data_IF_962054537648
#
_entry.id   IF_962054537648
#
_cell.length_a   1.000
_cell.length_b   1.000
_cell.length_c   1.000
_cell.angle_alpha   90.00
_cell.angle_beta   90.00
_cell.angle_gamma   90.00
#
_symmetry.space_group_name_H-M   'P 1'
#
loop_
_entity.id
_entity.type
_entity.pdbx_description
1 polymer ?
#
# COMPACT_ATOMS: atom_id res chain seq x y z
N UNK A 1 -52.10 -34.31 -43.41
CA UNK A 1 -51.76 -34.62 -45.07
C UNK A 1 -51.10 -34.23 -45.41
N UNK A 2 -50.09 -35.36 -45.74
CA UNK A 2 -48.78 -35.31 -46.86
C UNK A 2 -47.27 -34.27 -46.34
N UNK A 3 -45.96 -34.98 -45.70
CA UNK A 3 -45.34 -35.76 -46.41
C UNK A 3 -44.56 -34.77 -47.38
N UNK A 4 -43.19 -34.76 -47.31
CA UNK A 4 -41.92 -35.14 -46.96
C UNK A 4 -40.65 -34.56 -46.85
N UNK A 5 -39.63 -35.38 -46.68
CA UNK A 5 -38.24 -35.74 -47.08
C UNK A 5 -37.13 -35.45 -45.81
N UNK A 6 -36.58 -36.25 -45.44
CA UNK A 6 -35.35 -36.49 -45.05
C UNK A 6 -34.29 -35.93 -45.35
N UNK A 7 -33.01 -35.71 -44.62
CA UNK A 7 -31.93 -35.70 -44.69
C UNK A 7 -31.27 -35.86 -43.11
N UNK A 8 -30.48 -37.20 -43.48
CA UNK A 8 -29.46 -37.26 -42.59
C UNK A 8 -27.99 -36.37 -42.48
N UNK A 9 -27.73 -35.96 -41.31
CA UNK A 9 -26.17 -35.75 -41.17
C UNK A 9 -25.31 -35.61 -39.71
N UNK A 10 -25.22 -37.03 -39.83
CA UNK A 10 -24.20 -37.04 -38.26
C UNK A 10 -23.14 -36.34 -38.34
N UNK A 11 -23.23 -35.41 -38.27
CA UNK A 11 -21.83 -34.31 -37.80
C UNK A 11 -20.84 -35.25 -36.68
N UNK A 12 -19.77 -35.88 -36.77
CA UNK A 12 -18.42 -36.20 -36.35
C UNK A 12 -17.98 -35.09 -35.76
N UNK A 13 -17.89 -34.38 -34.49
CA UNK A 13 -16.90 -33.92 -34.24
C UNK A 13 -15.50 -34.25 -33.96
N UNK A 14 -14.20 -33.48 -34.56
CA UNK A 14 -13.46 -33.83 -34.17
C UNK A 14 -12.50 -33.40 -33.16
N UNK A 15 -12.36 -34.07 -31.74
CA UNK A 15 -11.72 -33.45 -30.50
C UNK A 15 -10.11 -33.25 -31.17
N UNK A 16 -10.17 -32.12 -31.71
CA UNK A 16 -8.50 -31.30 -31.88
C UNK A 16 -7.97 -31.18 -30.84
N UNK A 17 -7.29 -32.03 -30.25
CA UNK A 17 -6.33 -31.96 -29.13
C UNK A 17 -4.67 -31.70 -29.63
N UNK A 18 -4.82 -30.08 -29.91
CA UNK A 18 -3.69 -29.28 -29.96
C UNK A 18 -2.60 -29.46 -29.01
N UNK A 19 -2.33 -30.87 -29.36
CA UNK A 19 -0.32 -31.38 -28.53
C UNK A 19 0.35 -30.05 -29.30
N UNK A 20 0.87 -28.92 -29.03
CA UNK A 20 2.36 -28.15 -29.01
C UNK A 20 3.34 -29.55 -28.39
N UNK A 21 4.28 -29.89 -29.28
CA UNK A 21 5.53 -30.87 -28.53
C UNK A 21 6.00 -30.41 -27.57
N UNK A 22 5.70 -30.95 -26.76
CA UNK A 22 5.73 -30.47 -25.61
C UNK A 22 7.01 -31.62 -24.89
N UNK A 23 8.11 -31.87 -24.96
CA UNK A 23 9.11 -32.52 -23.98
C UNK A 23 8.33 -32.80 -22.23
N UNK A 24 7.97 -34.22 -21.79
CA UNK A 24 7.85 -34.30 -20.61
C UNK A 24 8.25 -33.52 -19.70
N UNK A 25 7.77 -32.73 -19.06
CA UNK A 25 8.46 -31.70 -18.28
C UNK A 25 8.73 -32.88 -16.97
N UNK A 26 9.53 -32.60 -16.51
CA UNK A 26 10.00 -33.72 -14.91
C UNK A 26 8.79 -33.18 -14.36
N UNK A 27 8.47 -33.91 -12.98
CA UNK A 27 7.79 -33.14 -12.08
C UNK A 27 8.25 -31.87 -11.51
N UNK A 28 8.10 -30.94 -11.33
CA UNK A 28 8.50 -29.62 -11.12
C UNK A 28 8.99 -28.61 -11.20
N UNK A 29 8.46 -28.27 -12.88
CA UNK A 29 8.94 -26.81 -13.40
C UNK A 29 7.88 -26.11 -13.01
N UNK A 30 7.70 -25.36 -12.14
CA UNK A 30 6.82 -24.54 -12.53
C UNK A 30 7.69 -23.19 -13.21
N UNK A 31 6.89 -22.15 -14.01
CA UNK A 31 7.34 -21.39 -15.13
C UNK A 31 8.08 -20.01 -13.80
N UNK A 32 8.70 -20.15 -13.74
CA UNK A 32 9.73 -18.84 -13.31
C UNK A 32 9.48 -17.09 -14.14
N UNK A 33 8.68 -16.65 -13.21
CA UNK A 33 8.50 -15.02 -13.02
C UNK A 33 9.64 -14.10 -13.35
N UNK A 34 9.94 -13.36 -13.65
CA UNK A 34 11.05 -13.14 -13.93
C UNK A 34 11.55 -12.42 -12.73
N UNK A 35 12.63 -13.25 -11.88
CA UNK A 35 12.93 -12.61 -10.87
C UNK A 35 13.15 -11.19 -10.76
N UNK A 36 12.70 -10.82 -9.81
CA UNK A 36 13.31 -8.80 -9.75
C UNK A 36 14.42 -9.38 -9.33
N UNK A 37 15.39 -8.61 -10.19
CA UNK A 37 17.28 -8.64 -9.69
C UNK A 37 17.43 -8.31 -8.63
N UNK A 38 18.05 -9.49 -7.54
CA UNK A 38 18.66 -9.80 -6.42
C UNK A 38 19.84 -9.47 -6.36
N UNK A 39 19.44 -7.54 -6.30
CA UNK A 39 20.79 -6.83 -5.96
C UNK A 39 21.04 -6.91 -4.93
N UNK A 40 21.84 -7.09 -4.01
CA UNK A 40 22.02 -6.69 -2.45
C UNK A 40 21.37 -6.05 -1.87
N UNK A 41 20.16 -6.48 -1.55
CA UNK A 41 19.33 -5.86 0.05
C UNK A 41 19.99 -5.32 0.60
N UNK A 42 20.25 -3.86 0.51
CA UNK A 42 20.49 -3.03 0.88
C UNK A 42 19.83 -2.22 2.27
N UNK A 43 19.90 -2.58 3.53
CA UNK A 43 18.27 -1.73 4.31
C UNK A 43 18.79 -0.97 5.13
N UNK A 44 17.25 -0.14 5.55
CA UNK A 44 17.47 1.01 6.16
C UNK A 44 17.60 0.89 7.42
N UNK A 45 17.79 2.13 8.28
CA UNK A 45 17.97 1.92 9.35
C UNK A 45 17.24 1.37 10.28
N UNK A 46 17.19 0.95 11.32
CA UNK A 46 16.26 0.67 12.38
C UNK A 46 15.40 1.32 12.75
N UNK A 47 13.95 1.38 12.54
CA UNK A 47 12.92 2.35 13.15
C UNK A 47 12.19 1.44 14.71
N UNK A 48 12.43 2.38 15.70
CA UNK A 48 11.44 1.76 16.58
C UNK A 48 10.49 0.94 16.46
N UNK A 49 9.48 0.59 17.29
CA UNK A 49 8.10 -0.05 17.44
C UNK A 49 7.46 1.57 16.98
N UNK A 50 6.37 1.98 15.76
CA UNK A 50 5.72 2.49 15.44
C UNK A 50 6.33 4.16 15.22
N UNK A 51 7.65 3.60 14.22
CA UNK A 51 8.33 4.68 14.23
C UNK A 51 8.70 5.93 15.61
N UNK A 52 8.71 4.81 16.80
CA UNK A 52 9.00 5.52 17.55
C UNK A 52 7.73 6.28 18.49
N UNK A 53 7.01 6.69 17.54
CA UNK A 53 5.38 7.65 17.69
C UNK A 53 4.83 6.67 18.91
N UNK A 54 4.08 7.71 20.15
CA UNK A 54 3.32 7.20 21.33
C UNK A 54 2.10 7.71 20.86
N UNK A 55 1.29 7.03 21.50
CA UNK A 55 -0.84 7.39 21.54
C UNK A 55 -0.81 8.80 21.73
N UNK A 56 0.16 9.23 22.98
CA UNK A 56 -0.06 10.36 23.56
C UNK A 56 0.34 11.18 22.33
N UNK A 57 1.20 10.87 21.47
CA UNK A 57 2.06 11.87 20.38
C UNK A 57 0.63 11.72 19.08
N UNK A 58 0.42 10.73 19.00
CA UNK A 58 -0.86 10.84 17.55
C UNK A 58 -1.71 11.26 18.27
N UNK A 59 -2.38 11.32 19.52
CA UNK A 59 -3.60 11.86 19.92
C UNK A 59 -3.41 13.60 19.59
N UNK A 60 -1.99 13.67 20.41
CA UNK A 60 -1.66 15.33 20.02
C UNK A 60 -1.86 16.17 18.91
N UNK A 61 -1.46 15.34 17.64
CA UNK A 61 -1.21 16.06 16.51
C UNK A 61 -2.45 16.06 15.87
N UNK A 62 -3.48 15.04 15.68
CA UNK A 62 -4.22 14.37 15.35
C UNK A 62 -5.69 15.55 16.22
N UNK A 63 -5.23 15.53 17.04
CA UNK A 63 -6.61 16.44 17.72
C UNK A 63 -7.69 15.02 17.77
N UNK A 64 -7.68 14.02 17.46
CA UNK A 64 -8.79 13.09 17.29
C UNK A 64 -8.96 12.24 18.74
N UNK A 65 -9.84 12.33 19.76
CA UNK A 65 -10.15 11.86 20.77
C UNK A 65 -10.72 10.04 20.61
N UNK A 66 -10.22 9.52 21.85
CA UNK A 66 -10.29 8.16 21.85
C UNK A 66 -9.52 7.59 20.73
N UNK A 67 -8.46 7.56 20.48
CA UNK A 67 -7.84 6.93 19.23
C UNK A 67 -7.33 5.40 20.37
N UNK A 68 -7.04 4.57 19.74
CA UNK A 68 -6.53 3.33 20.13
C UNK A 68 -6.19 2.76 19.29
N UNK A 69 -4.61 2.13 19.87
CA UNK A 69 -3.77 0.85 18.56
C UNK A 69 -4.15 0.12 19.07
N UNK A 70 -5.19 -0.14 17.75
CA UNK A 70 -5.89 -1.57 16.91
C UNK A 70 -4.59 -2.82 16.88
N UNK A 71 -3.59 -1.84 16.43
CA UNK A 71 -2.29 -3.10 15.54
C UNK A 71 -1.15 -2.34 15.99
N UNK A 72 -0.64 -3.59 16.16
CA UNK A 72 1.05 -3.10 16.76
C UNK A 72 1.74 -4.78 16.13
N UNK A 73 2.65 -4.31 15.39
CA UNK A 73 3.45 -5.16 14.09
C UNK A 73 4.97 -5.12 14.56
N UNK A 74 6.08 -5.42 13.78
CA UNK A 74 7.04 -5.43 14.07
C UNK A 74 7.15 -4.08 12.66
N UNK A 75 6.42 -4.20 11.88
CA UNK A 75 6.74 -3.51 10.23
C UNK A 75 5.87 -2.01 10.25
N UNK A 76 4.55 -2.00 11.11
CA UNK A 76 3.94 -1.02 11.61
C UNK A 76 2.80 -1.04 13.02
N UNK A 77 1.98 0.04 12.47
CA UNK A 77 0.74 0.32 13.93
C UNK A 77 -0.41 1.13 13.22
N UNK A 78 -1.32 1.28 13.93
CA UNK A 78 -2.60 1.40 13.30
C UNK A 78 -3.01 2.06 14.17
N UNK A 79 -3.79 3.50 14.65
CA UNK A 79 -4.65 4.13 15.30
C UNK A 79 -6.17 4.08 14.67
N UNK A 80 -7.56 4.05 15.61
CA UNK A 80 -8.47 3.99 15.08
C UNK A 80 -9.46 4.73 16.14
N UNK A 81 -10.19 5.53 15.80
CA UNK A 81 -11.33 6.37 16.61
C UNK A 81 -12.35 5.47 17.55
N UNK A 82 -12.12 4.88 18.80
CA UNK A 82 -12.71 3.74 19.66
C UNK A 82 -12.62 2.55 18.92
N UNK A 83 -11.58 2.08 17.99
CA UNK A 83 -11.36 0.78 17.70
C UNK A 83 -12.22 0.36 16.56
N UNK A 84 -12.79 1.03 16.11
CA UNK A 84 -13.65 1.20 14.58
C UNK A 84 -12.54 1.16 13.53
N UNK A 85 -13.43 0.27 12.61
CA UNK A 85 -13.11 0.51 10.80
C UNK A 85 -13.04 1.98 9.87
N UNK A 86 -14.31 1.69 10.94
CA UNK A 86 -15.21 3.25 10.41
C UNK A 86 -14.68 4.33 11.02
N UNK A 87 -14.16 4.86 10.25
CA UNK A 87 -13.86 6.82 10.98
C UNK A 87 -12.52 7.43 10.60
N UNK A 88 -11.74 8.05 11.37
CA UNK A 88 -10.67 8.55 10.76
C UNK A 88 -9.07 7.52 11.14
N UNK A 89 -8.64 7.06 10.37
CA UNK A 89 -7.71 5.85 10.11
C UNK A 89 -6.43 7.04 10.50
N UNK A 90 -5.36 6.27 11.04
CA UNK A 90 -4.07 6.73 10.99
C UNK A 90 -3.03 5.50 11.49
N UNK A 91 -1.65 5.46 10.46
CA UNK A 91 -1.11 4.19 9.99
C UNK A 91 0.27 4.94 10.02
N UNK A 92 1.56 3.95 10.29
CA UNK A 92 2.90 3.54 10.28
C UNK A 92 3.08 2.78 9.72
N UNK A 93 3.62 2.36 8.68
CA UNK A 93 4.56 1.71 8.17
C UNK A 93 5.27 2.01 7.48
N UNK A 94 6.49 0.47 7.87
CA UNK A 94 7.57 -0.17 7.03
C UNK A 94 8.04 -0.97 6.20
N UNK A 95 8.08 -1.05 5.11
CA UNK A 95 8.26 -2.10 3.96
C UNK A 95 10.27 -1.77 3.85
N UNK A 96 10.23 -3.35 4.22
CA UNK A 96 11.63 -3.88 3.90
C UNK A 96 11.83 -4.81 2.33
N UNK A 97 13.10 -4.22 2.04
CA UNK A 97 13.28 -4.65 0.57
C UNK A 97 12.05 -4.46 -0.58
N UNK A 98 11.66 -3.37 0.09
CA UNK A 98 10.27 -3.35 -1.46
C UNK A 98 11.30 -1.48 -1.83
N UNK A 99 11.15 -1.41 -3.07
CA UNK A 99 11.51 -0.11 -3.54
C UNK A 99 10.18 1.23 -3.41
N UNK A 100 10.10 1.97 -2.81
CA UNK A 100 9.64 2.96 -2.94
C UNK A 100 8.29 3.39 -3.95
N UNK A 101 9.63 3.44 -5.25
CA UNK A 101 9.31 3.82 -6.94
C UNK A 101 7.73 2.66 -7.07
N UNK A 102 7.47 1.18 -6.54
CA UNK A 102 6.33 0.61 -6.28
C UNK A 102 5.10 1.30 -6.00
N UNK A 103 4.92 1.77 -4.78
CA UNK A 103 4.25 2.70 -3.78
C UNK A 103 3.84 3.51 -4.69
N UNK A 104 4.65 4.71 -4.87
CA UNK A 104 4.64 5.92 -5.66
C UNK A 104 3.79 5.84 -6.68
N UNK A 105 3.57 4.60 -7.44
CA UNK A 105 2.97 4.08 -8.82
C UNK A 105 1.23 3.96 -8.88
N UNK A 106 0.86 3.48 -7.27
CA UNK A 106 -0.23 3.02 -6.87
C UNK A 106 -0.87 4.40 -6.09
N UNK A 107 0.05 5.03 -5.36
CA UNK A 107 -0.64 6.62 -5.10
C UNK A 107 -0.95 7.31 -6.22
N UNK A 108 0.17 7.37 -7.64
CA UNK A 108 -0.45 8.37 -8.65
C UNK A 108 -1.69 7.81 -9.05
N UNK A 109 -2.04 6.35 -9.16
CA UNK A 109 -3.26 6.07 -9.66
C UNK A 109 -5.03 6.10 -8.58
N UNK A 110 -4.67 6.39 -7.14
CA UNK A 110 -5.61 6.71 -6.53
C UNK A 110 -5.71 7.80 -5.86
N UNK A 111 -4.33 8.44 -5.92
CA UNK A 111 -4.53 9.66 -4.99
C UNK A 111 -4.62 11.35 -5.79
N UNK A 112 -5.60 11.95 -5.18
CA UNK A 112 -5.35 13.68 -6.03
C UNK A 112 -3.94 14.33 -6.48
N UNK A 113 -3.15 14.09 -5.42
CA UNK A 113 -2.03 14.55 -5.92
C UNK A 113 -1.19 13.49 -5.95
N UNK A 114 0.22 13.83 -6.07
CA UNK A 114 1.65 13.30 -5.81
C UNK A 114 3.07 14.06 -6.30
N UNK A 115 3.32 14.37 -4.82
CA UNK A 115 4.62 15.30 -5.52
C UNK A 115 5.75 15.01 -4.49
N UNK A 116 6.92 15.75 -5.25
CA UNK A 116 8.32 14.55 -4.62
C UNK A 116 8.55 15.96 -3.30
N UNK A 117 8.66 15.18 -2.05
CA UNK A 117 9.40 15.39 -1.06
C UNK A 117 10.28 15.32 -0.15
N UNK A 118 11.30 16.35 0.05
CA UNK A 118 12.60 15.75 1.32
C UNK A 118 11.95 16.21 2.80
N UNK A 119 12.57 15.53 3.72
CA UNK A 119 12.54 15.60 5.52
C UNK A 119 13.32 15.10 5.65
N UNK A 120 14.27 15.62 6.86
CA UNK A 120 15.47 15.32 7.34
C UNK A 120 16.09 14.89 6.22
N UNK A 121 16.75 15.49 5.03
CA UNK A 121 17.62 15.09 4.21
C UNK A 121 17.05 13.63 3.36
N UNK A 122 16.11 13.22 3.74
CA UNK A 122 15.40 11.64 2.88
C UNK A 122 14.57 12.17 1.61
N UNK A 123 14.79 11.60 0.89
CA UNK A 123 13.50 11.76 0.08
C UNK A 123 12.26 11.10 -0.13
N UNK A 124 11.43 11.52 -1.11
CA UNK A 124 10.57 10.90 -0.89
C UNK A 124 8.52 10.99 -1.67
N UNK A 125 7.54 10.84 -1.53
CA UNK A 125 6.92 11.89 -2.38
C UNK A 125 5.36 12.23 -0.69
N UNK A 126 4.99 12.49 -1.52
CA UNK A 126 3.82 13.22 -0.27
C UNK A 126 2.45 13.39 -1.30
N UNK A 127 1.42 12.20 -0.61
CA UNK A 127 0.33 11.97 -1.40
C UNK A 127 -0.92 13.09 -1.05
N UNK A 128 -2.01 13.82 -1.31
CA UNK A 128 -3.39 13.91 -0.84
C UNK A 128 -4.48 13.15 -1.61
N UNK A 129 -5.35 12.71 -0.64
CA UNK A 129 -6.59 12.40 -1.16
C UNK A 129 -7.51 13.62 -0.65
N UNK A 130 -8.38 13.70 -1.44
CA UNK A 130 -9.88 14.49 -1.42
C UNK A 130 -11.18 14.01 -1.26
N UNK A 131 -11.54 14.74 -0.12
CA UNK A 131 -13.10 14.14 -0.36
C UNK A 131 -14.27 15.28 -0.41
N UNK A 132 -15.66 14.93 -1.16
CA UNK A 132 -15.58 15.82 -1.44
C UNK A 132 -16.49 16.62 -0.34
N UNK A 133 -16.54 16.38 0.83
CA UNK A 133 -17.33 17.67 1.78
C UNK A 133 -16.28 18.12 2.73
N UNK A 134 -15.46 16.82 2.81
CA UNK A 134 -13.90 17.72 3.95
C UNK A 134 -13.28 18.27 3.29
N UNK A 135 -12.96 18.29 1.70
CA UNK A 135 -11.17 18.72 0.88
C UNK A 135 -10.20 17.68 1.67
N UNK A 136 -9.16 18.03 1.22
CA UNK A 136 -7.93 17.24 1.22
C UNK A 136 -8.21 16.63 2.95
N UNK A 137 -8.38 15.42 3.20
CA UNK A 137 -8.32 15.13 4.75
C UNK A 137 -7.74 13.14 4.35
N UNK A 138 -7.05 13.46 3.46
CA UNK A 138 -5.99 12.18 3.76
C UNK A 138 -4.54 12.75 3.21
N UNK A 139 -3.33 12.83 3.94
CA UNK A 139 -2.07 12.60 3.67
C UNK A 139 -1.45 11.93 3.78
N UNK A 140 -0.78 11.25 2.41
CA UNK A 140 0.05 10.09 2.79
C UNK A 140 1.94 10.37 2.46
N UNK A 141 3.11 10.21 3.38
CA UNK A 141 4.18 10.23 3.10
C UNK A 141 4.65 9.17 2.82
N UNK A 142 5.67 9.02 2.16
CA UNK A 142 6.63 7.44 1.84
C UNK A 142 7.94 8.58 2.12
N UNK A 143 9.13 7.94 2.42
CA UNK A 143 10.05 8.16 2.69
C UNK A 143 11.22 7.15 2.64
N UNK A 144 12.16 6.96 1.81
CA UNK A 144 13.13 6.20 1.21
C UNK A 144 14.39 5.85 1.61
N UNK A 145 14.81 4.57 2.40
CA UNK A 145 16.12 4.58 3.06
C UNK A 145 16.55 3.07 1.96
N UNK A 146 17.80 3.12 0.86
CA UNK A 146 18.49 2.37 0.15
C UNK A 146 17.27 1.54 -0.61
N UNK A 147 16.81 -0.21 -0.23
CA UNK A 147 15.75 -0.76 -0.55
C UNK A 147 14.32 -0.73 0.58
N UNK A 148 14.21 0.00 1.71
CA UNK A 148 12.72 0.34 2.55
C UNK A 148 12.83 1.03 2.44
N UNK A 149 11.28 1.70 2.98
CA UNK A 149 11.05 2.64 2.68
C UNK A 149 10.14 2.97 4.08
N UNK A 150 9.57 3.89 4.89
CA UNK A 150 8.78 4.42 6.03
C UNK A 150 7.37 5.11 4.93
N UNK A 151 6.46 4.68 5.62
CA UNK A 151 4.80 5.71 5.34
C UNK A 151 4.38 5.62 6.24
N UNK A 152 3.81 7.07 6.42
CA UNK A 152 2.54 7.39 6.78
C UNK A 152 1.46 7.88 6.28
N UNK A 153 -0.17 7.32 7.09
CA UNK A 153 -1.23 7.47 6.13
C UNK A 153 -2.38 8.14 7.48
N UNK A 154 -2.18 9.40 7.15
CA UNK A 154 -3.32 10.20 8.17
C UNK A 154 -4.33 10.53 7.10
N UNK A 155 -5.76 10.10 7.82
CA UNK A 155 -7.01 9.99 7.25
C UNK A 155 -8.01 10.55 8.25
N UNK A 156 -8.57 11.78 8.05
CA UNK A 156 -9.94 12.28 9.07
C UNK A 156 -10.98 12.02 8.33
N UNK A 157 -12.23 11.68 9.15
CA UNK A 157 -13.48 11.30 8.59
C UNK A 157 -14.55 12.24 9.14
N UNK A 158 -14.04 12.98 9.79
CA UNK A 158 -15.08 14.40 10.24
C UNK A 158 -14.16 15.78 10.56
N UNK A 159 -14.88 17.00 10.43
CA UNK A 159 -14.57 18.26 10.44
C UNK A 159 -14.92 18.62 12.25
N UNK A 160 -13.74 19.35 13.11
CA UNK A 160 -12.73 20.20 12.16
C UNK A 160 -11.45 19.19 13.03
N UNK A 161 -10.52 19.56 11.91
CA UNK A 161 -9.30 18.87 11.88
C UNK A 161 -8.71 19.04 11.87
N UNK A 162 -7.11 18.92 11.69
CA UNK A 162 -5.57 19.84 11.46
C UNK A 162 -5.66 19.52 10.16
N UNK A 163 -4.43 19.94 9.36
CA UNK A 163 -4.08 20.19 8.14
C UNK A 163 -3.33 18.52 8.16
N UNK A 164 -4.04 17.90 7.31
CA UNK A 164 -3.64 16.08 7.38
C UNK A 164 -2.12 15.69 6.75
N UNK A 165 -1.85 16.77 6.05
CA UNK A 165 -0.10 17.19 5.55
C UNK A 165 0.96 17.39 6.52
N UNK A 166 0.42 18.31 7.52
CA UNK A 166 1.08 18.94 8.54
C UNK A 166 1.18 18.10 9.55
N UNK A 167 0.24 17.01 9.65
CA UNK A 167 0.15 15.68 10.86
C UNK A 167 1.27 14.98 10.22
N UNK A 168 0.98 14.34 8.80
CA UNK A 168 1.52 13.18 8.29
C UNK A 168 3.38 13.56 8.27
N UNK A 169 3.99 15.13 8.27
CA UNK A 169 5.24 15.72 8.22
C UNK A 169 6.04 15.25 9.14
N UNK A 170 5.20 15.51 10.60
CA UNK A 170 5.40 15.91 12.00
C UNK A 170 5.92 14.40 12.30
N UNK A 171 4.84 13.44 11.83
CA UNK A 171 4.87 12.27 12.03
C UNK A 171 6.15 11.10 11.51
N UNK A 172 6.03 11.91 10.34
CA UNK A 172 7.47 11.22 9.66
C UNK A 172 9.09 11.47 9.91
N UNK A 173 8.90 12.78 10.56
CA UNK A 173 10.11 13.88 10.60
C UNK A 173 10.32 13.14 12.04
N UNK A 174 9.43 13.30 13.09
CA UNK A 174 9.72 11.97 14.44
C UNK A 174 10.34 10.65 14.39
N UNK A 175 9.33 9.66 13.27
CA UNK A 175 10.22 8.65 12.86
C UNK A 175 11.63 8.19 12.37
N UNK A 176 11.63 9.61 11.75
CA UNK A 176 12.99 9.93 10.64
C UNK A 176 14.23 9.58 11.95
N UNK A 177 13.89 10.82 12.86
CA UNK A 177 15.15 11.24 13.81
C UNK A 177 15.33 9.99 15.08
N UNK A 178 14.13 9.65 15.23
CA UNK A 178 14.13 8.37 16.25
C UNK A 178 14.81 7.20 15.71
N UNK A 179 15.16 7.27 14.54
CA UNK A 179 15.67 5.34 14.07
C UNK A 179 17.07 5.59 14.26
N UNK A 180 17.85 4.49 14.17
CA UNK A 180 19.20 4.36 14.50
C UNK A 180 19.93 3.52 13.33
#
# INVERSE_FOLDING_TARGET
MLAALASVAVAVLPLLAACSDSEPAAPGEVPQSPQAQQGDIKHGPFFPQCGGISDQTISQLTEVPGLVNTATTSVGCQWLAGGSIVGPHFSFTHFRGSPIGRERKTEELSRTSVEDINIEGHDGFIATGDDLTLGTNLCEIGIQFDNDFIEWSVSFAEKPFPDPCEVAKELTRQSIVNSR
#
